data_IF_103833974183
#
_entry.id   IF_103833974183
#
_cell.length_a   1.000
_cell.length_b   1.000
_cell.length_c   1.000
_cell.angle_alpha   90.00
_cell.angle_beta   90.00
_cell.angle_gamma   90.00
#
_symmetry.space_group_name_H-M   'P 1'
#
loop_
_entity.id
_entity.type
_entity.pdbx_description
1 polymer ?
#
# COMPACT_ATOMS: atom_id res chain seq x y z
N UNK A 1 -9.38 26.32 -10.96
CA UNK A 1 -10.21 25.06 -10.88
C UNK A 1 -9.65 24.26 -11.81
N UNK A 2 -9.39 22.82 -11.49
CA UNK A 2 -8.52 21.41 -12.17
C UNK A 2 -9.93 20.85 -12.66
N UNK A 3 -10.32 20.72 -13.86
CA UNK A 3 -11.64 19.47 -14.33
C UNK A 3 -10.60 18.56 -14.16
N UNK A 4 -10.52 17.66 -13.02
CA UNK A 4 -10.30 16.19 -12.98
C UNK A 4 -11.42 15.36 -13.93
N UNK A 5 -11.03 15.25 -15.19
CA UNK A 5 -11.48 14.34 -16.12
C UNK A 5 -11.99 12.75 -15.41
N UNK A 6 -13.27 12.35 -15.82
CA UNK A 6 -13.24 10.88 -14.86
C UNK A 6 -12.22 10.34 -15.61
N UNK A 7 -11.41 9.16 -14.96
CA UNK A 7 -11.25 8.13 -14.99
C UNK A 7 -12.02 7.30 -14.66
N UNK A 8 -12.61 6.08 -14.90
CA UNK A 8 -13.03 5.01 -14.68
C UNK A 8 -12.98 4.50 -13.06
N UNK A 9 -13.83 3.99 -12.43
CA UNK A 9 -13.86 3.69 -10.64
C UNK A 9 -12.26 2.75 -11.04
N UNK A 10 -12.32 2.55 -8.98
CA UNK A 10 -10.82 2.19 -8.88
C UNK A 10 -10.10 1.00 -9.28
N UNK A 11 -8.99 1.09 -10.33
CA UNK A 11 -8.33 -0.08 -10.98
C UNK A 11 -8.16 -1.14 -9.87
N UNK A 12 -8.40 -2.61 -10.79
CA UNK A 12 -8.17 -3.79 -9.64
C UNK A 12 -6.89 -3.98 -9.35
N UNK A 13 -5.96 -4.31 -8.71
CA UNK A 13 -4.95 -4.83 -8.48
C UNK A 13 -4.53 -5.44 -10.12
N UNK A 14 -2.93 -5.86 -10.19
CA UNK A 14 -2.77 -6.38 -11.14
C UNK A 14 -3.67 -8.06 -10.42
N UNK A 15 -4.11 -8.62 -11.53
CA UNK A 15 -4.78 -10.10 -10.95
C UNK A 15 -3.82 -11.00 -10.65
N UNK A 16 -2.43 -10.68 -11.34
CA UNK A 16 -1.09 -11.88 -11.23
C UNK A 16 -0.82 -12.15 -9.86
N UNK A 17 -0.41 -10.36 -9.46
CA UNK A 17 0.10 -9.60 -8.28
C UNK A 17 -1.06 -10.08 -6.97
N UNK A 18 -2.56 -10.02 -7.10
CA UNK A 18 -3.38 -9.94 -6.45
C UNK A 18 -3.82 -11.32 -5.70
N UNK A 19 -3.65 -12.49 -7.52
CA UNK A 19 -3.73 -13.82 -7.08
C UNK A 19 -2.14 -14.80 -6.26
N UNK A 20 -0.88 -13.92 -6.43
CA UNK A 20 -0.03 -14.24 -5.66
C UNK A 20 -0.17 -13.96 -4.19
N UNK A 21 -0.29 -13.07 -3.68
CA UNK A 21 -0.89 -12.64 -2.59
C UNK A 21 -2.05 -13.18 -1.59
N UNK A 22 -2.90 -13.68 -2.65
CA UNK A 22 -4.00 -14.56 -2.29
C UNK A 22 -3.50 -15.60 -1.74
N UNK A 23 -2.50 -16.26 -2.48
CA UNK A 23 -1.87 -17.88 -2.58
C UNK A 23 -0.75 -17.62 -1.09
N UNK A 24 0.19 -16.68 -0.94
CA UNK A 24 0.80 -16.86 0.31
C UNK A 24 0.52 -16.45 1.49
N UNK A 25 -1.01 -15.41 1.54
CA UNK A 25 -1.87 -15.63 2.50
C UNK A 25 -2.68 -17.39 2.92
N UNK A 26 -2.87 -17.94 2.18
CA UNK A 26 -3.20 -19.36 2.40
C UNK A 26 -1.77 -19.92 3.13
N UNK A 27 -1.02 -20.21 2.38
CA UNK A 27 0.51 -20.60 2.53
C UNK A 27 0.76 -20.17 4.46
N UNK A 28 0.76 -19.40 4.55
CA UNK A 28 1.02 -18.22 5.94
C UNK A 28 0.32 -18.73 7.04
N UNK A 29 -1.24 -19.21 6.89
CA UNK A 29 -2.04 -20.03 7.44
C UNK A 29 -2.09 -21.46 7.67
N UNK A 30 -0.90 -21.78 7.10
CA UNK A 30 -0.75 -23.67 6.83
C UNK A 30 -0.43 -23.66 8.88
N UNK A 31 -0.60 -24.84 9.27
CA UNK A 31 0.08 -25.13 10.59
C UNK A 31 0.92 -25.94 10.05
N UNK A 32 2.64 -25.57 10.96
CA UNK A 32 3.76 -25.88 10.11
C UNK A 32 4.47 -25.75 9.06
N UNK A 33 4.29 -24.80 8.71
CA UNK A 33 4.43 -23.82 7.11
C UNK A 33 5.74 -23.97 6.99
N UNK A 34 6.58 -24.78 6.18
CA UNK A 34 8.13 -24.25 6.18
C UNK A 34 8.12 -22.87 5.83
N UNK A 35 9.60 -22.21 6.10
CA UNK A 35 9.63 -20.92 5.98
C UNK A 35 8.40 -19.92 6.15
N UNK A 36 7.52 -20.33 6.67
CA UNK A 36 6.53 -19.11 6.82
C UNK A 36 7.02 -17.89 7.69
N UNK A 37 7.63 -17.53 7.78
CA UNK A 37 8.68 -16.29 7.95
C UNK A 37 8.83 -15.20 6.92
N UNK A 38 9.66 -15.91 5.81
CA UNK A 38 9.71 -15.50 4.34
C UNK A 38 8.79 -15.15 3.99
N UNK A 39 7.81 -15.96 3.69
CA UNK A 39 6.25 -16.01 3.62
C UNK A 39 5.60 -15.17 3.89
N UNK A 40 5.60 -14.49 4.69
CA UNK A 40 5.17 -13.25 5.79
C UNK A 40 5.69 -12.25 5.16
N UNK A 41 6.95 -12.09 5.11
CA UNK A 41 7.94 -11.04 4.33
C UNK A 41 7.72 -10.64 3.19
N UNK A 42 7.13 -11.25 2.47
CA UNK A 42 6.86 -11.55 0.82
C UNK A 42 5.19 -10.70 0.74
N UNK A 43 4.39 -11.53 1.58
CA UNK A 43 2.64 -11.23 1.73
C UNK A 43 2.57 -9.77 2.48
N UNK A 44 3.87 -9.12 3.25
CA UNK A 44 3.46 -7.66 3.35
C UNK A 44 4.47 -6.77 2.63
N UNK A 45 5.35 -7.19 1.99
CA UNK A 45 6.08 -6.83 1.16
C UNK A 45 5.25 -6.44 -0.39
N UNK A 46 4.48 -7.40 -0.61
CA UNK A 46 3.17 -7.39 -1.63
C UNK A 46 2.14 -6.47 -1.63
N UNK A 47 1.96 -6.72 -0.24
CA UNK A 47 0.76 -5.87 0.30
C UNK A 47 1.35 -4.19 -0.02
N UNK A 48 2.33 -3.75 1.12
CA UNK A 48 2.63 -2.43 0.69
C UNK A 48 2.42 -1.88 -1.07
N UNK A 49 3.55 -2.99 -2.11
CA UNK A 49 3.27 -2.20 -3.21
C UNK A 49 2.12 -2.62 -3.93
N UNK A 50 0.90 -2.88 -3.49
CA UNK A 50 -0.32 -2.18 -4.04
C UNK A 50 -0.82 -1.51 -3.56
N UNK A 51 -0.42 -1.23 -1.67
CA UNK A 51 -1.11 -0.05 -1.65
C UNK A 51 -0.36 1.31 -1.65
N UNK A 52 0.71 1.27 -2.15
CA UNK A 52 2.08 1.79 -2.57
C UNK A 52 1.50 2.38 -4.27
N UNK A 53 0.98 1.81 -4.92
CA UNK A 53 0.94 1.79 -6.59
C UNK A 53 -0.50 2.63 -6.43
N UNK A 54 -1.89 2.31 -5.70
CA UNK A 54 -3.01 2.52 -5.82
C UNK A 54 -2.66 4.25 -5.33
N UNK A 55 -1.63 4.54 -3.77
CA UNK A 55 -1.52 5.75 -3.91
C UNK A 55 -0.21 6.59 -4.92
N UNK A 56 0.25 6.65 -5.34
CA UNK A 56 1.11 7.27 -6.23
C UNK A 56 0.00 7.45 -7.43
N UNK A 57 -0.42 6.55 -8.03
CA UNK A 57 -1.72 6.97 -9.55
C UNK A 57 -2.63 7.78 -8.62
N UNK A 58 -3.00 8.10 -7.36
CA UNK A 58 -3.98 8.95 -6.82
C UNK A 58 -5.53 7.97 -6.96
N UNK A 59 -5.45 6.85 -6.68
CA UNK A 59 -6.39 5.92 -6.57
C UNK A 59 -6.63 5.46 -5.32
N UNK A 60 -8.14 5.53 -4.82
CA UNK A 60 -8.77 4.59 -3.33
C UNK A 60 -7.65 3.54 -3.26
N UNK A 61 -7.48 4.02 -1.71
CA UNK A 61 -6.59 2.75 -0.86
C UNK A 61 -7.25 1.24 -0.90
N UNK A 62 -7.07 0.33 -1.73
CA UNK A 62 -8.07 -0.86 -1.25
C UNK A 62 -8.03 -1.78 0.10
N UNK A 63 -8.99 -1.57 0.36
CA UNK A 63 -8.51 -2.68 1.88
C UNK A 63 -8.48 -4.01 2.13
N UNK A 64 -8.41 -4.53 3.10
CA UNK A 64 -8.10 -6.00 3.25
C UNK A 64 -8.84 -6.66 2.42
N UNK A 65 -10.19 -6.70 2.59
CA UNK A 65 -10.99 -8.10 2.07
C UNK A 65 -10.52 -7.81 0.44
N UNK A 66 -10.52 -6.95 -0.34
CA UNK A 66 -10.02 -6.58 -1.78
C UNK A 66 -8.47 -7.27 -2.23
N UNK A 67 -7.57 -6.72 -1.00
CA UNK A 67 -6.45 -7.48 -1.38
C UNK A 67 -6.21 -9.04 -1.26
N UNK A 68 -7.38 -9.46 -0.28
CA UNK A 68 -7.23 -10.92 -0.11
C UNK A 68 -5.74 -11.29 1.23
N UNK A 69 -5.90 -10.12 2.30
CA UNK A 69 -5.29 -10.39 3.36
C UNK A 69 -5.92 -9.91 4.26
N UNK A 70 -5.33 -10.92 5.84
CA UNK A 70 -6.05 -10.69 6.59
C UNK A 70 -5.53 -9.29 7.54
N UNK A 71 -6.67 -8.46 8.08
CA UNK A 71 -6.56 -7.18 9.01
C UNK A 71 -5.08 -6.75 9.41
N UNK A 72 -4.67 -7.57 9.82
CA UNK A 72 -3.03 -7.93 10.84
C UNK A 72 -1.91 -7.13 9.58
N UNK A 73 -2.00 -8.22 8.55
CA UNK A 73 -0.89 -8.03 7.49
C UNK A 73 -1.30 -6.92 6.72
N UNK A 74 -2.42 -6.43 6.41
CA UNK A 74 -2.97 -5.20 6.03
C UNK A 74 -2.21 -4.29 6.62
N UNK A 75 -2.46 -3.54 8.06
CA UNK A 75 -1.61 -3.05 8.62
C UNK A 75 -0.71 -2.65 8.78
N UNK A 76 0.69 -3.85 8.58
CA UNK A 76 1.72 -3.85 8.74
C UNK A 76 2.44 -3.56 7.56
N UNK A 77 1.62 -3.89 6.35
CA UNK A 77 1.97 -3.25 5.44
C UNK A 77 1.49 -1.68 4.93
N UNK A 78 0.56 -1.41 5.51
CA UNK A 78 0.01 -0.03 5.68
C UNK A 78 1.65 0.80 6.05
N UNK A 79 1.75 0.45 7.34
CA UNK A 79 2.47 0.98 7.85
C UNK A 79 4.26 1.50 7.32
N UNK A 80 4.45 0.26 6.09
CA UNK A 80 5.47 0.17 5.47
C UNK A 80 4.94 1.40 4.30
N UNK A 81 4.27 1.53 3.78
CA UNK A 81 3.78 2.32 3.19
C UNK A 81 4.12 3.68 3.57
N UNK A 82 3.67 4.16 5.04
CA UNK A 82 3.71 5.26 4.90
C UNK A 82 5.56 6.03 5.35
N UNK A 83 6.66 4.92 5.34
CA UNK A 83 7.76 4.98 5.63
C UNK A 83 8.07 4.99 3.97
N UNK A 84 7.94 4.87 2.80
CA UNK A 84 7.79 4.99 1.18
C UNK A 84 7.79 5.83 1.18
N UNK A 85 6.09 6.95 1.33
CA UNK A 85 6.03 8.26 1.20
C UNK A 85 6.71 9.28 2.15
N UNK A 86 6.97 8.82 2.91
CA UNK A 86 8.81 9.56 3.50
C UNK A 86 9.58 9.00 2.86
N UNK A 87 10.08 8.36 1.98
CA UNK A 87 11.45 8.35 1.15
C UNK A 87 10.66 9.49 -0.23
N UNK A 88 9.52 9.43 -0.86
CA UNK A 88 9.00 10.11 -1.67
C UNK A 88 9.37 11.49 -1.64
N UNK A 89 8.83 11.62 -0.09
CA UNK A 89 8.82 13.57 0.23
C UNK A 89 10.32 13.64 0.46
N UNK A 90 10.81 13.32 1.02
CA UNK A 90 12.30 13.46 1.04
C UNK A 90 13.20 13.63 -0.46
N UNK A 91 12.74 12.39 -1.35
CA UNK A 91 13.32 12.63 -2.79
C UNK A 91 12.80 13.74 -3.42
N UNK A 92 11.79 14.55 -3.21
CA UNK A 92 10.92 15.46 -3.78
C UNK A 92 11.98 16.72 -3.22
N UNK A 93 12.40 16.52 -2.07
CA UNK A 93 12.87 17.79 -1.26
C UNK A 93 14.22 18.10 -1.61
N UNK A 94 15.17 16.48 -2.16
CA UNK A 94 15.76 17.12 -2.81
C UNK A 94 16.07 17.23 -4.35
N UNK A 95 15.00 17.44 -4.91
CA UNK A 95 15.09 17.92 -6.59
C UNK A 95 14.05 19.17 -6.18
N UNK A 96 13.71 19.84 -5.39
CA UNK A 96 13.78 21.33 -4.93
C UNK A 96 12.21 21.45 -5.51
N UNK A 97 11.57 20.13 -5.86
CA UNK A 97 9.58 19.54 -5.68
C UNK A 97 9.20 20.31 -4.50
N UNK A 98 9.06 21.29 -3.82
CA UNK A 98 8.40 21.05 -2.33
C UNK A 98 6.88 21.03 -2.39
N UNK A 99 6.19 21.39 -3.44
CA UNK A 99 4.55 21.61 -3.70
C UNK A 99 4.20 20.13 -3.73
N UNK A 100 5.45 18.88 -4.15
CA UNK A 100 5.16 17.31 -4.15
C UNK A 100 5.60 17.00 -2.85
N UNK A 101 6.42 17.19 -2.59
CA UNK A 101 6.53 17.00 -0.90
C UNK A 101 5.95 16.83 -0.24
N UNK A 102 4.90 18.54 -0.12
CA UNK A 102 3.89 18.88 1.17
C UNK A 102 2.32 18.16 0.77
N UNK A 103 2.15 17.53 -0.20
CA UNK A 103 1.77 16.71 -1.03
C UNK A 103 1.92 15.18 -0.36
N UNK A 104 3.09 15.01 0.02
CA UNK A 104 3.16 13.98 0.43
C UNK A 104 3.37 13.77 2.19
N UNK A 105 3.69 14.70 2.45
CA UNK A 105 3.42 14.59 4.23
C UNK A 105 2.49 14.63 4.22
N UNK A 106 1.25 15.33 3.89
CA UNK A 106 -0.25 15.47 4.21
C UNK A 106 -0.97 14.27 4.11
N UNK A 107 -0.48 13.64 3.09
CA UNK A 107 -0.68 12.50 2.59
C UNK A 107 -0.67 11.37 3.90
N UNK A 108 0.81 11.67 4.39
CA UNK A 108 1.17 10.52 5.57
C UNK A 108 0.85 11.17 6.95
N UNK A 109 0.07 12.04 7.23
CA UNK A 109 -0.58 12.85 8.06
C UNK A 109 -2.15 12.45 7.96
N UNK A 110 -2.63 12.43 6.97
CA UNK A 110 -3.86 11.75 6.71
C UNK A 110 -4.24 10.33 7.30
N UNK A 111 -3.18 9.52 6.49
CA UNK A 111 -3.04 8.17 6.57
C UNK A 111 -3.03 7.65 8.22
N UNK A 112 -1.72 8.71 9.27
CA UNK A 112 -1.37 8.42 10.48
C UNK A 112 -2.84 8.82 11.74
N UNK A 113 -3.62 9.60 10.92
CA UNK A 113 -4.92 9.98 12.15
C UNK A 113 -6.02 8.76 11.27
N UNK A 114 -5.98 8.48 10.04
CA UNK A 114 -6.46 7.15 10.20
C UNK A 114 -6.64 5.58 11.08
N UNK A 115 -5.23 5.53 10.62
CA UNK A 115 -4.96 4.36 11.71
C UNK A 115 -5.11 4.66 13.59
N UNK A 116 -5.21 5.97 13.85
CA UNK A 116 -5.69 6.37 15.43
C UNK A 116 -6.96 6.32 15.87
N UNK A 117 -8.24 5.86 15.07
CA UNK A 117 -9.19 6.34 15.07
C UNK A 117 -10.00 5.06 15.04
#
# INVERSE_FOLDING_TARGET
>A
MIELQTATGPRAPDPALAGALRSLAQYVRRPAADEAALARDALQEGTEALLLEAIVRGEPIPGPARLGVDPEEYLLGLGDVIGEIRRLALTALSESAWDRADDQLKLMERLYLDLMR
#
